data_IF_269411769189
#
_entry.id   IF_269411769189
#
_cell.length_a   1.000
_cell.length_b   1.000
_cell.length_c   1.000
_cell.angle_alpha   90.00
_cell.angle_beta   90.00
_cell.angle_gamma   90.00
#
_symmetry.space_group_name_H-M   'P 1'
#
loop_
_entity.id
_entity.type
_entity.pdbx_description
1 polymer ?
#
# COMPACT_ATOMS: atom_id res chain seq x y z
N UNK A 1 0.63 13.23 14.34
CA UNK A 1 1.75 12.51 14.78
C UNK A 1 2.06 13.36 15.97
N UNK A 2 2.70 12.93 17.32
CA UNK A 2 3.58 13.85 17.87
C UNK A 2 4.70 14.21 17.32
N UNK A 3 4.61 15.90 17.54
CA UNK A 3 6.17 16.71 16.85
C UNK A 3 6.84 15.54 17.08
N UNK A 4 7.30 15.26 18.65
CA UNK A 4 8.70 14.50 19.01
C UNK A 4 8.91 13.30 18.29
N UNK A 5 7.72 12.14 18.24
CA UNK A 5 8.08 11.05 17.26
C UNK A 5 8.39 11.45 15.80
N UNK A 6 7.96 12.56 15.15
CA UNK A 6 8.14 12.65 13.59
C UNK A 6 10.02 13.02 13.87
N UNK A 7 10.26 13.89 14.26
CA UNK A 7 12.11 14.29 14.66
C UNK A 7 12.56 13.32 14.86
N UNK A 8 12.39 11.99 16.36
CA UNK A 8 13.06 10.96 15.82
C UNK A 8 13.32 9.89 14.86
N UNK A 9 11.87 10.02 14.73
CA UNK A 9 11.64 8.88 13.28
C UNK A 9 12.61 9.69 12.21
N UNK A 10 12.72 10.52 11.37
CA UNK A 10 13.58 11.38 10.78
C UNK A 10 15.15 11.16 10.78
N UNK A 11 15.33 10.87 12.04
CA UNK A 11 16.77 11.27 12.93
C UNK A 11 17.39 9.71 12.37
N UNK A 12 16.31 8.14 12.82
CA UNK A 12 17.06 7.49 12.65
C UNK A 12 16.53 7.41 11.13
N UNK A 13 15.66 7.42 10.58
CA UNK A 13 16.41 7.31 9.12
C UNK A 13 17.44 8.15 8.30
N UNK A 14 18.32 9.00 9.52
CA UNK A 14 18.89 9.60 8.68
C UNK A 14 20.05 8.75 9.21
N UNK A 15 20.29 7.99 9.93
CA UNK A 15 21.55 7.72 11.11
C UNK A 15 21.61 5.79 10.20
N UNK A 16 20.08 5.85 9.99
CA UNK A 16 20.00 4.44 9.47
C UNK A 16 21.03 3.50 8.06
N UNK A 17 21.80 3.10 7.89
CA UNK A 17 22.40 2.43 6.32
C UNK A 17 21.09 1.07 5.88
N UNK A 18 21.24 0.34 6.93
CA UNK A 18 20.28 -0.69 6.62
C UNK A 18 18.94 -0.84 7.28
N UNK A 19 17.88 -0.74 6.32
CA UNK A 19 16.54 -0.49 6.79
C UNK A 19 15.21 -2.19 5.90
N UNK A 20 14.92 -2.65 7.00
CA UNK A 20 13.99 -3.62 6.64
C UNK A 20 12.53 -2.87 6.25
N UNK A 21 11.68 -3.54 5.79
CA UNK A 21 10.24 -2.92 5.69
C UNK A 21 10.16 -4.50 5.25
N UNK A 22 9.08 -4.66 6.41
CA UNK A 22 8.22 -5.68 6.94
C UNK A 22 6.63 -5.99 5.92
N UNK A 23 5.72 -6.54 5.77
CA UNK A 23 4.47 -6.34 5.24
C UNK A 23 3.98 -7.73 5.80
N UNK A 24 2.90 -7.74 6.77
CA UNK A 24 1.88 -8.44 6.92
C UNK A 24 0.98 -9.34 5.77
N UNK A 25 0.97 -10.55 6.18
CA UNK A 25 0.19 -11.19 4.91
C UNK A 25 -1.33 -10.69 5.05
N UNK A 26 -1.29 -10.49 6.07
CA UNK A 26 -3.21 -9.88 6.39
C UNK A 26 -3.45 -8.08 5.09
N UNK A 27 -2.41 -7.76 5.24
CA UNK A 27 -2.84 -6.28 4.19
C UNK A 27 -2.57 -6.73 2.88
N UNK A 28 -2.02 -8.23 2.47
CA UNK A 28 -2.79 -8.45 1.26
C UNK A 28 -2.20 -7.26 0.14
N UNK A 29 -2.96 -6.89 -1.15
CA UNK A 29 -2.75 -6.26 -2.06
C UNK A 29 -2.45 -4.74 -1.53
N UNK A 30 -3.07 -4.16 -0.62
CA UNK A 30 -3.13 -2.95 -0.35
C UNK A 30 -1.31 -3.11 0.61
N UNK A 31 -1.40 -3.57 1.89
CA UNK A 31 0.00 -4.15 2.20
C UNK A 31 0.95 -4.22 1.66
N UNK A 32 0.81 -4.61 0.63
CA UNK A 32 1.72 -4.73 -0.60
C UNK A 32 2.10 -3.62 -1.54
N UNK A 33 1.31 -3.00 -1.63
CA UNK A 33 1.27 -1.37 -2.32
C UNK A 33 1.96 -0.67 -1.93
N UNK A 34 1.92 -0.39 -0.06
CA UNK A 34 1.99 0.16 0.39
C UNK A 34 4.05 0.01 0.74
N UNK A 35 4.21 -1.55 1.10
CA UNK A 35 5.72 -1.51 1.13
C UNK A 35 6.60 -1.56 -0.08
N UNK A 36 5.70 -1.94 -0.99
CA UNK A 36 7.03 -1.68 -2.20
C UNK A 36 6.90 -0.10 -2.46
N UNK A 37 6.00 0.65 -2.22
CA UNK A 37 6.20 2.05 -2.14
C UNK A 37 7.24 2.93 -1.24
N UNK A 38 7.05 2.33 0.12
CA UNK A 38 7.97 2.60 1.25
C UNK A 38 9.61 2.44 0.45
N UNK A 39 9.88 1.00 0.00
CA UNK A 39 11.28 0.28 -0.19
C UNK A 39 11.54 1.57 -1.10
N UNK A 40 10.61 1.73 -2.25
CA UNK A 40 10.90 2.47 -3.27
C UNK A 40 11.69 3.71 -2.75
N UNK A 41 10.70 4.58 -1.91
CA UNK A 41 11.10 5.37 -1.70
C UNK A 41 12.45 5.49 -0.80
N UNK A 42 12.57 4.60 0.31
CA UNK A 42 13.89 4.28 0.92
C UNK A 42 15.32 4.34 0.53
N UNK A 43 15.08 3.22 -0.86
CA UNK A 43 15.77 2.92 -1.95
C UNK A 43 16.53 4.37 -2.60
N UNK A 44 15.76 5.13 -3.07
CA UNK A 44 15.91 6.73 -3.22
C UNK A 44 16.58 7.72 -2.52
N UNK A 45 16.58 7.49 -0.88
CA UNK A 45 18.07 7.91 -0.22
C UNK A 45 18.88 7.00 0.04
N UNK A 46 19.21 6.35 -0.97
CA UNK A 46 20.45 5.43 -1.16
C UNK A 46 20.59 4.94 0.52
N UNK A 47 19.76 4.28 0.87
CA UNK A 47 19.30 3.36 2.17
C UNK A 47 19.34 1.64 1.21
N UNK A 48 20.35 0.82 2.36
CA UNK A 48 20.25 -0.71 2.06
C UNK A 48 18.99 -1.12 2.43
N UNK A 49 17.83 -1.09 1.14
CA UNK A 49 16.50 -1.57 2.01
C UNK A 49 16.45 -3.05 1.22
N UNK A 50 15.98 -3.40 2.59
CA UNK A 50 15.21 -5.03 2.02
C UNK A 50 13.78 -5.01 2.73
N UNK A 51 12.81 -5.98 1.49
CA UNK A 51 11.64 -5.71 1.88
C UNK A 51 11.46 -7.31 2.08
N UNK A 52 10.63 -7.34 3.16
CA UNK A 52 10.01 -9.21 3.23
C UNK A 52 8.42 -8.99 3.32
N UNK A 53 7.39 -9.84 2.25
CA UNK A 53 6.19 -9.89 2.51
C UNK A 53 6.20 -11.50 1.59
N UNK A 54 4.43 -11.34 1.39
CA UNK A 54 4.04 -12.16 0.81
C UNK A 54 4.64 -12.86 -0.62
N UNK A 55 5.22 -13.82 -1.17
CA UNK A 55 5.31 -14.13 -2.70
C UNK A 55 4.35 -13.46 -3.45
N UNK A 56 4.35 -12.87 -3.83
CA UNK A 56 3.92 -12.00 -5.62
C UNK A 56 3.17 -12.91 -6.42
N UNK A 57 2.02 -12.35 -6.61
CA UNK A 57 1.49 -13.10 -7.68
C UNK A 57 1.60 -12.65 -8.71
N UNK A 58 1.09 -13.92 -9.88
CA UNK A 58 1.23 -13.14 -11.43
C UNK A 58 0.60 -11.50 -11.21
N UNK A 59 -0.62 -11.70 -10.49
CA UNK A 59 -1.84 -10.19 -11.27
C UNK A 59 -0.98 -9.12 -9.82
N UNK A 60 0.24 -9.34 -8.99
CA UNK A 60 0.83 -8.48 -8.03
C UNK A 60 1.70 -8.00 -8.93
N UNK A 61 2.54 -8.73 -10.15
CA UNK A 61 3.65 -8.49 -10.90
C UNK A 61 3.13 -7.18 -12.08
N UNK A 62 2.12 -7.70 -12.58
CA UNK A 62 1.14 -6.82 -12.93
C UNK A 62 0.84 -5.37 -12.99
N UNK A 63 0.76 -5.39 -11.47
CA UNK A 63 -0.11 -4.03 -10.72
C UNK A 63 0.98 -3.03 -10.10
N UNK A 64 1.78 -3.79 -9.88
CA UNK A 64 2.98 -2.82 -8.63
C UNK A 64 4.33 -2.91 -9.43
N UNK A 65 4.98 -1.81 -8.88
CA UNK A 65 6.30 -2.23 -9.13
C UNK A 65 7.45 -1.93 -8.27
N UNK A 66 8.43 -3.25 -8.31
CA UNK A 66 9.34 -3.86 -7.28
C UNK A 66 8.85 -4.93 -6.93
N UNK A 67 7.69 -5.44 -7.55
CA UNK A 67 7.70 -6.93 -6.82
C UNK A 67 8.82 -8.28 -7.09
N UNK A 68 10.02 -7.58 -7.56
CA UNK A 68 10.90 -8.69 -8.27
C UNK A 68 11.96 -8.54 -6.76
N UNK A 69 12.03 -7.64 -6.06
CA UNK A 69 12.69 -7.33 -4.81
C UNK A 69 12.19 -8.09 -3.58
N UNK A 70 10.85 -8.40 -3.85
CA UNK A 70 10.41 -9.32 -2.29
C UNK A 70 11.53 -10.24 -1.94
N UNK A 71 11.72 -10.62 -0.83
CA UNK A 71 12.69 -11.74 -0.45
C UNK A 71 14.23 -11.58 -0.48
N UNK A 72 14.51 -10.58 -1.74
CA UNK A 72 15.89 -10.30 -2.15
C UNK A 72 16.51 -9.94 -1.06
N UNK A 73 17.36 -10.55 -0.35
CA UNK A 73 18.39 -10.13 0.99
C UNK A 73 19.88 -9.73 -0.25
N UNK A 74 20.17 -8.79 -0.08
CA UNK A 74 21.93 -8.88 -0.46
C UNK A 74 22.40 -9.83 0.98
N UNK A 75 22.88 -11.11 0.18
CA UNK A 75 23.49 -12.04 1.31
C UNK A 75 24.59 -11.56 1.93
N UNK A 76 24.62 -11.26 3.44
CA UNK A 76 25.62 -11.14 4.42
C UNK A 76 26.72 -12.17 4.13
N UNK A 77 28.07 -12.34 3.86
CA UNK A 77 29.28 -13.30 3.77
C UNK A 77 29.66 -13.47 5.20
N UNK A 78 28.21 -13.53 5.93
CA UNK A 78 29.03 -13.82 7.24
C UNK A 78 27.60 -15.15 7.81
N UNK A 79 28.93 -16.34 7.78
CA UNK A 79 28.00 -17.78 8.38
C UNK A 79 28.06 -17.81 9.50
N UNK A 80 26.66 -17.84 10.13
CA UNK A 80 26.54 -18.19 11.41
C UNK A 80 26.36 -19.50 11.61
N UNK A 81 27.22 -19.99 12.77
CA UNK A 81 27.39 -21.75 13.25
C UNK A 81 25.86 -21.69 14.57
N UNK A 82 24.92 -22.55 14.54
CA UNK A 82 24.00 -22.91 15.41
C UNK A 82 24.36 -23.71 16.10
N UNK A 83 23.81 -23.86 17.46
CA UNK A 83 23.63 -24.92 18.10
C UNK A 83 22.71 -25.31 18.64
N UNK A 84 21.73 -26.36 18.24
CA UNK A 84 20.75 -26.56 19.01
C UNK A 84 20.73 -27.03 20.41
N UNK A 85 19.97 -27.23 21.31
CA UNK A 85 19.84 -27.10 22.72
C UNK A 85 21.05 -26.95 23.34
N UNK A 86 21.58 -25.19 23.03
CA UNK A 86 23.08 -24.68 23.55
C UNK A 86 22.76 -24.69 25.12
N UNK A 87 21.17 -24.11 25.77
CA UNK A 87 21.03 -23.95 27.33
C UNK A 87 21.27 -25.38 28.07
N UNK A 88 21.41 -26.52 27.32
CA UNK A 88 21.44 -27.61 28.02
C UNK A 88 22.89 -28.10 27.77
N UNK A 89 23.78 -27.63 27.18
CA UNK A 89 24.92 -28.24 26.54
C UNK A 89 25.93 -27.58 26.27
N UNK A 90 25.99 -26.65 26.51
CA UNK A 90 27.02 -25.61 26.38
C UNK A 90 27.15 -24.80 27.55
N UNK A 91 28.38 -24.38 28.32
CA UNK A 91 29.02 -23.55 29.08
C UNK A 91 29.62 -22.05 28.68
N UNK A 92 30.29 -22.46 27.75
CA UNK A 92 30.94 -21.38 27.50
C UNK A 92 31.29 -21.51 25.53
N UNK A 93 31.94 -20.59 25.30
CA UNK A 93 32.73 -20.55 23.71
C UNK A 93 33.91 -20.01 23.70
N UNK A 94 34.54 -20.54 23.03
CA UNK A 94 36.24 -19.84 22.93
C UNK A 94 36.70 -19.70 21.40
N UNK A 95 37.09 -19.23 20.63
CA UNK A 95 37.56 -18.95 19.35
C UNK A 95 39.26 -18.87 19.50
N UNK A 96 40.03 -19.05 18.66
CA UNK A 96 41.14 -18.77 18.09
C UNK A 96 41.56 -19.07 16.54
N UNK A 97 42.39 -18.86 15.84
CA UNK A 97 43.30 -18.82 15.04
C UNK A 97 44.57 -19.84 14.78
N UNK A 98 44.51 -21.09 14.42
CA UNK A 98 45.50 -21.93 14.07
C UNK A 98 45.71 -21.68 12.33
N UNK A 99 46.68 -20.95 12.20
CA UNK A 99 47.34 -20.68 10.59
C UNK A 99 46.18 -20.25 9.94
N UNK A 100 45.46 -21.04 9.16
CA UNK A 100 44.74 -20.59 7.96
C UNK A 100 43.40 -21.35 8.25
N UNK A 101 43.25 -21.88 9.73
CA UNK A 101 42.03 -22.27 10.37
C UNK A 101 41.12 -21.71 11.61
N UNK A 102 39.82 -21.12 11.58
CA UNK A 102 39.26 -20.65 12.48
C UNK A 102 38.91 -22.12 13.67
N UNK A 103 39.13 -22.00 14.77
CA UNK A 103 38.81 -23.21 15.64
C UNK A 103 37.61 -22.24 16.30
N UNK A 104 36.38 -22.71 16.37
CA UNK A 104 35.92 -23.03 17.85
C UNK A 104 35.48 -23.91 18.59
N UNK A 105 36.01 -23.57 20.10
CA UNK A 105 36.20 -24.77 21.15
C UNK A 105 34.77 -24.59 21.71
N UNK A 106 33.86 -25.38 21.91
CA UNK A 106 32.67 -25.62 22.78
C UNK A 106 32.96 -26.28 24.10
N UNK A 107 32.74 -25.61 25.12
CA UNK A 107 32.50 -26.52 26.52
C UNK A 107 31.58 -26.74 26.79
N UNK A 108 31.49 -27.73 27.43
CA UNK A 108 30.10 -28.81 27.87
C UNK A 108 29.63 -27.97 29.28
N UNK A 109 28.53 -28.05 29.25
CA UNK A 109 27.97 -27.87 30.83
C UNK A 109 27.60 -28.79 31.58
N UNK A 110 28.65 -28.79 32.93
CA UNK A 110 28.61 -29.64 33.85
C UNK A 110 28.17 -31.34 33.35
N UNK A 111 28.41 -32.27 33.39
CA UNK A 111 26.97 -33.29 33.58
C UNK A 111 26.49 -33.42 32.36
N UNK A 112 26.69 -32.85 31.35
CA UNK A 112 26.17 -32.89 30.01
C UNK A 112 26.88 -33.38 29.38
N UNK A 113 26.57 -34.28 28.49
CA UNK A 113 27.66 -34.76 26.91
C UNK A 113 27.98 -34.00 26.28
N UNK A 114 27.71 -32.71 25.90
CA UNK A 114 28.54 -31.39 25.25
C UNK A 114 27.89 -31.21 23.77
N UNK A 115 28.14 -30.32 23.20
CA UNK A 115 27.13 -30.37 21.98
C UNK A 115 27.80 -31.22 20.77
N UNK A 116 26.78 -32.09 20.11
CA UNK A 116 27.11 -33.10 19.10
C UNK A 116 27.36 -32.27 17.83
N UNK A 117 28.03 -33.15 16.50
CA UNK A 117 27.72 -32.37 15.41
C UNK A 117 26.47 -32.35 14.50
N UNK A 118 25.51 -33.13 15.17
CA UNK A 118 24.08 -33.18 14.76
C UNK A 118 23.50 -31.94 15.19
N UNK A 119 23.73 -31.33 16.16
CA UNK A 119 23.34 -30.23 16.73
C UNK A 119 24.08 -28.97 16.28
N UNK A 120 25.27 -28.91 15.47
CA UNK A 120 25.24 -27.99 14.77
C UNK A 120 24.72 -28.01 13.57
N UNK A 121 23.83 -26.26 13.23
CA UNK A 121 23.40 -26.54 11.98
C UNK A 121 24.23 -24.69 11.73
N UNK A 122 23.76 -24.84 9.78
CA UNK A 122 24.55 -23.07 9.62
C UNK A 122 23.96 -22.50 8.92
N UNK A 123 23.93 -21.14 9.11
CA UNK A 123 22.97 -19.81 9.06
C UNK A 123 24.05 -19.38 8.07
N UNK A 124 23.17 -18.55 7.69
CA UNK A 124 23.59 -17.17 6.90
C UNK A 124 22.74 -16.08 7.20
N UNK A 125 23.70 -15.34 8.19
CA UNK A 125 22.97 -13.51 8.70
C UNK A 125 22.66 -13.27 7.61
N UNK A 126 21.53 -12.78 8.54
CA UNK A 126 20.71 -11.56 7.40
C UNK A 126 21.56 -10.47 7.95
N UNK A 127 21.62 -9.81 6.98
CA UNK A 127 22.55 -8.29 7.61
C UNK A 127 21.53 -7.50 8.60
N UNK A 128 22.17 -7.11 9.47
CA UNK A 128 21.72 -6.82 10.42
C UNK A 128 21.52 -5.17 10.17
N UNK A 129 19.52 -5.42 10.48
CA UNK A 129 18.84 -4.00 10.10
C UNK A 129 19.11 -2.85 11.52
N UNK A 130 19.48 -1.61 10.77
CA UNK A 130 19.42 -0.96 12.18
C UNK A 130 17.92 -0.37 12.53
N UNK A 131 16.98 -0.04 11.17
CA UNK A 131 15.27 0.35 10.86
C UNK A 131 14.46 -0.46 10.98
N UNK A 132 13.74 -0.50 10.87
CA UNK A 132 12.37 -1.69 10.77
C UNK A 132 11.09 -0.84 10.76
N UNK A 133 10.47 -1.17 9.60
CA UNK A 133 9.56 -1.04 9.31
C UNK A 133 8.38 -1.86 8.90
N UNK A 134 7.03 -1.60 10.29
CA UNK A 134 6.09 -2.61 10.00
C UNK A 134 4.92 -2.04 9.07
N UNK A 135 4.27 -2.73 8.61
CA UNK A 135 3.03 -2.48 7.30
C UNK A 135 1.67 -3.52 7.59
N UNK A 136 0.74 -3.05 8.07
CA UNK A 136 -0.10 -3.92 8.53
C UNK A 136 -0.18 -5.32 10.25
N UNK A 137 0.66 -4.89 10.82
CA UNK A 137 1.11 -6.22 12.09
C UNK A 137 0.12 -5.34 12.94
N UNK A 138 -0.74 -6.10 13.64
CA UNK A 138 -1.47 -5.30 14.79
C UNK A 138 -0.56 -6.04 16.09
N UNK A 139 -0.21 -6.96 16.02
CA UNK A 139 0.44 -7.57 17.66
C UNK A 139 2.16 -8.08 16.94
N UNK A 140 2.49 -8.00 18.14
CA UNK A 140 3.88 -8.84 18.64
C UNK A 140 3.53 -10.37 17.80
N UNK A 141 2.73 -10.74 18.38
CA UNK A 141 2.34 -12.67 18.29
C UNK A 141 2.10 -12.29 16.62
N UNK A 142 1.49 -11.69 15.79
CA UNK A 142 1.57 -11.71 14.49
C UNK A 142 2.60 -11.89 13.54
N UNK A 143 3.49 -10.59 14.52
CA UNK A 143 4.65 -10.38 14.31
C UNK A 143 5.78 -11.71 14.00
N UNK A 144 5.72 -12.56 15.16
CA UNK A 144 6.83 -13.73 15.53
C UNK A 144 6.21 -14.82 14.94
N UNK A 145 4.93 -15.01 14.58
CA UNK A 145 4.86 -16.12 13.36
C UNK A 145 4.90 -16.01 12.32
N UNK A 146 5.14 -14.46 11.50
CA UNK A 146 5.66 -14.68 10.41
C UNK A 146 7.20 -14.19 10.14
N UNK A 147 7.73 -13.87 11.07
CA UNK A 147 9.18 -13.62 10.91
C UNK A 147 9.80 -13.87 12.25
N UNK A 148 11.18 -14.93 11.81
CA UNK A 148 12.07 -16.13 12.89
C UNK A 148 12.81 -14.61 13.13
N UNK A 149 13.21 -15.13 14.50
CA UNK A 149 13.66 -14.27 15.36
C UNK A 149 15.04 -13.68 14.73
N UNK A 150 16.03 -14.62 14.39
CA UNK A 150 16.99 -13.78 13.09
C UNK A 150 17.26 -12.85 11.98
N UNK A 151 15.53 -12.97 12.00
CA UNK A 151 15.54 -11.57 10.70
C UNK A 151 15.26 -10.42 11.32
N UNK A 152 14.77 -9.98 12.82
CA UNK A 152 14.25 -9.29 13.65
C UNK A 152 15.56 -8.55 14.81
N UNK A 153 17.09 -8.80 14.51
CA UNK A 153 18.32 -9.33 15.13
C UNK A 153 18.42 -7.60 15.66
N UNK A 154 17.89 -7.03 16.90
CA UNK A 154 18.38 -6.08 18.00
C UNK A 154 16.94 -5.88 18.90
N UNK A 155 16.60 -5.95 19.96
CA UNK A 155 16.22 -5.39 20.62
C UNK A 155 15.96 -3.51 21.17
N UNK A 156 17.24 -3.06 20.04
CA UNK A 156 17.86 -1.72 20.18
C UNK A 156 17.14 -1.13 18.81
N UNK A 157 16.63 -1.80 17.65
CA UNK A 157 16.57 -1.48 16.37
C UNK A 157 15.30 -0.37 16.47
N UNK A 158 15.20 0.44 15.79
CA UNK A 158 13.85 1.85 15.70
C UNK A 158 13.13 0.92 14.72
N UNK A 159 11.69 0.75 15.23
CA UNK A 159 10.64 -0.11 15.06
C UNK A 159 9.50 1.05 14.74
N UNK A 160 9.01 1.21 13.73
CA UNK A 160 7.86 2.08 13.33
C UNK A 160 6.93 1.22 12.87
N UNK A 161 5.69 1.23 13.52
CA UNK A 161 4.62 0.26 12.84
C UNK A 161 3.34 1.34 12.13
N UNK A 162 3.02 0.93 10.87
CA UNK A 162 2.30 1.65 10.49
C UNK A 162 0.84 0.76 10.02
N UNK A 163 -0.03 1.54 10.69
CA UNK A 163 -1.59 0.47 10.39
C UNK A 163 -2.66 1.76 10.46
N UNK A 164 -3.88 1.02 10.31
CA UNK A 164 -4.92 1.33 10.08
C UNK A 164 -6.05 1.41 11.41
N UNK A 165 -6.26 2.41 11.54
CA UNK A 165 -6.93 2.15 12.98
C UNK A 165 -6.92 2.83 14.22
N UNK A 166 -7.36 2.58 15.37
CA UNK A 166 -6.47 2.20 16.85
C UNK A 166 -6.04 1.13 17.22
N UNK A 167 -4.34 1.25 17.40
CA UNK A 167 -4.14 -0.40 17.82
C UNK A 167 -3.60 -0.79 19.66
N UNK A 168 -4.88 -1.68 20.40
CA UNK A 168 -4.83 -1.81 21.53
C UNK A 168 -3.37 -1.49 22.44
N UNK A 169 -2.33 -2.39 21.97
CA UNK A 169 -1.84 -2.67 22.29
C UNK A 169 -0.02 -2.28 21.97
N UNK A 170 0.77 -1.52 22.51
CA UNK A 170 2.23 -0.66 21.83
C UNK A 170 2.97 -1.96 22.04
N UNK A 171 3.61 -2.40 20.88
CA UNK A 171 4.81 -3.58 20.82
C UNK A 171 6.07 -2.61 20.11
N UNK A 172 5.91 -1.35 19.79
CA UNK A 172 6.69 -0.72 18.72
C UNK A 172 6.97 0.64 19.06
N UNK A 173 8.36 1.09 18.47
CA UNK A 173 8.90 2.55 19.62
C UNK A 173 7.76 3.44 18.80
N UNK A 174 7.52 3.70 17.48
CA UNK A 174 6.33 4.55 17.31
C UNK A 174 4.99 3.73 16.40
N UNK A 175 3.76 3.98 16.80
CA UNK A 175 2.93 3.49 15.23
C UNK A 175 2.10 4.82 14.93
N UNK A 176 2.54 4.92 13.33
CA UNK A 176 1.80 5.96 12.35
C UNK A 176 0.72 4.95 11.85
N UNK A 177 -0.93 5.62 12.49
CA UNK A 177 -1.58 5.01 12.27
C UNK A 177 -3.00 6.21 12.25
N UNK A 178 -3.62 5.69 11.25
CA UNK A 178 -5.03 6.87 11.53
C UNK A 178 -6.06 5.74 11.54
N UNK A 179 -6.98 6.34 12.37
CA UNK A 179 -8.22 5.91 12.98
C UNK A 179 -9.30 5.73 11.92
N UNK A 180 -9.41 7.25 11.03
CA UNK A 180 -10.37 6.64 9.70
C UNK A 180 -9.82 6.39 8.73
N UNK A 181 -8.58 6.35 8.25
CA UNK A 181 -7.83 5.60 7.30
C UNK A 181 -8.52 4.43 6.83
N UNK A 182 -8.65 4.37 5.55
CA UNK A 182 -9.54 3.05 4.69
C UNK A 182 -8.17 2.28 4.01
N UNK A 183 -7.11 2.56 3.74
CA UNK A 183 -5.99 1.99 3.29
C UNK A 183 -4.39 2.09 4.27
N UNK A 184 -3.91 1.17 3.81
CA UNK A 184 -2.57 1.20 4.51
C UNK A 184 -1.91 1.64 3.23
N UNK A 185 -2.12 1.91 2.56
CA UNK A 185 -1.74 2.53 1.25
C UNK A 185 -1.86 4.24 1.33
N UNK A 186 -2.97 4.53 2.02
CA UNK A 186 -3.02 5.82 2.36
C UNK A 186 -2.36 6.79 3.52
N UNK A 187 -2.39 5.50 4.67
CA UNK A 187 -1.35 5.51 5.96
C UNK A 187 -0.10 5.68 5.51
N UNK A 188 0.18 5.44 4.54
CA UNK A 188 1.73 5.14 4.73
C UNK A 188 1.82 6.51 4.05
N UNK A 189 1.22 7.09 2.81
CA UNK A 189 1.07 7.97 1.58
C UNK A 189 1.50 9.34 2.59
N UNK A 190 0.60 9.16 3.70
CA UNK A 190 0.36 10.27 5.09
C UNK A 190 1.93 10.53 5.29
N UNK A 191 2.83 9.22 6.05
CA UNK A 191 3.70 8.79 6.69
C UNK A 191 4.81 9.50 5.60
N UNK A 192 4.40 9.11 4.42
CA UNK A 192 5.92 9.63 3.24
C UNK A 192 5.58 11.13 3.35
N UNK A 193 4.73 11.77 3.05
CA UNK A 193 3.89 13.21 3.21
C UNK A 193 4.47 14.12 4.34
N UNK A 194 4.32 13.19 5.34
CA UNK A 194 4.62 14.16 6.74
C UNK A 194 6.45 14.22 6.84
N UNK A 195 6.94 12.93 6.59
CA UNK A 195 8.40 12.75 6.59
C UNK A 195 9.21 13.27 5.67
N UNK A 196 8.43 13.82 4.37
CA UNK A 196 8.96 14.26 3.69
C UNK A 196 9.96 13.52 2.69
N UNK A 197 9.60 12.09 2.49
CA UNK A 197 10.53 11.16 2.18
C UNK A 197 10.09 10.89 0.51
N UNK A 198 11.31 10.78 -0.55
CA UNK A 198 11.76 10.76 -1.52
C UNK A 198 9.99 10.12 -2.75
N UNK A 199 9.35 11.04 -3.36
CA UNK A 199 8.26 10.80 -4.62
C UNK A 199 8.31 10.50 -5.76
N UNK A 200 8.09 9.61 -6.62
CA UNK A 200 7.88 9.72 -7.69
C UNK A 200 6.91 9.29 -8.62
N UNK A 201 6.99 9.00 -9.78
CA UNK A 201 5.73 8.22 -10.42
C UNK A 201 5.49 7.07 -10.32
N UNK A 202 6.69 6.08 -10.04
CA UNK A 202 6.28 4.66 -9.66
C UNK A 202 5.68 4.43 -8.25
N UNK A 203 6.39 5.28 -7.27
CA UNK A 203 6.13 5.23 -5.75
C UNK A 203 4.91 5.74 -5.38
N UNK A 204 4.36 6.55 -6.45
CA UNK A 204 2.77 7.39 -6.45
C UNK A 204 1.58 6.13 -6.80
N UNK A 205 2.14 5.79 -8.00
CA UNK A 205 1.45 4.50 -8.50
C UNK A 205 0.84 3.74 -7.62
N UNK A 206 2.05 3.04 -7.32
CA UNK A 206 2.16 1.84 -5.75
C UNK A 206 0.62 2.21 -4.59
N UNK A 207 1.10 3.22 -4.51
CA UNK A 207 0.31 4.10 -3.05
C UNK A 207 -1.15 3.89 -3.32
N UNK A 208 -1.17 4.69 -5.22
CA UNK A 208 -2.48 4.88 -5.40
C UNK A 208 -3.34 3.37 -5.90
N UNK A 209 -2.58 2.55 -6.15
CA UNK A 209 -3.38 1.09 -6.70
C UNK A 209 -3.65 0.37 -5.76
N UNK A 210 -2.94 0.80 -4.67
CA UNK A 210 -3.42 0.21 -3.24
C UNK A 210 -4.52 0.42 -2.50
N UNK A 211 -4.91 2.53 -2.49
CA UNK A 211 -6.07 2.72 -2.35
C UNK A 211 -6.65 2.45 -3.06
N UNK A 212 -6.56 2.58 -4.34
CA UNK A 212 -7.77 2.06 -5.27
C UNK A 212 -8.43 1.17 -4.90
N UNK A 213 -7.51 0.02 -5.01
CA UNK A 213 -8.04 -1.59 -4.24
C UNK A 213 -8.74 -1.45 -3.21
N UNK A 214 -8.19 -0.90 -1.95
CA UNK A 214 -8.88 -1.42 -0.77
C UNK A 214 -9.89 -0.94 -0.59
N UNK A 215 -10.45 0.73 -1.33
CA UNK A 215 -11.56 1.05 -1.64
C UNK A 215 -12.75 0.68 -2.97
N UNK A 216 -12.83 -0.23 -3.57
CA UNK A 216 -13.53 -0.93 -4.80
C UNK A 216 -13.55 0.78 -5.63
N UNK A 217 -12.17 1.20 -5.84
CA UNK A 217 -12.64 2.34 -7.03
C UNK A 217 -13.01 3.53 -6.25
N UNK A 218 -12.46 3.98 -5.03
CA UNK A 218 -13.48 4.76 -4.35
C UNK A 218 -14.69 4.69 -4.75
N UNK A 219 -15.05 3.93 -4.23
CA UNK A 219 -16.51 3.81 -3.98
C UNK A 219 -17.00 4.38 -2.81
N UNK A 220 -18.43 5.31 -2.39
CA UNK A 220 -18.34 6.11 -1.47
C UNK A 220 -18.31 5.35 0.08
N UNK A 221 -19.11 4.02 -0.29
CA UNK A 221 -19.06 3.40 1.03
C UNK A 221 -17.35 3.46 1.76
N UNK A 222 -16.74 2.58 1.13
CA UNK A 222 -15.04 2.05 1.42
C UNK A 222 -14.33 2.92 1.37
N UNK A 223 -14.93 4.67 1.18
CA UNK A 223 -13.71 5.70 1.07
C UNK A 223 -14.30 6.90 1.72
N UNK A 224 -13.19 7.82 2.00
CA UNK A 224 -14.10 9.19 2.81
C UNK A 224 -12.73 10.17 2.38
N UNK A 225 -13.42 11.68 2.07
CA UNK A 225 -12.69 12.72 1.68
C UNK A 225 -10.98 12.21 1.56
N UNK A 226 -10.10 12.11 3.20
CA UNK A 226 -9.12 11.85 3.08
C UNK A 226 -8.41 10.99 1.95
N UNK A 227 -9.13 9.65 1.68
CA UNK A 227 -8.78 9.00 0.50
C UNK A 227 -8.25 9.72 -0.80
N UNK A 228 -9.65 10.64 -0.92
CA UNK A 228 -9.36 11.88 -2.15
C UNK A 228 -8.52 12.24 -2.21
N UNK A 229 -8.18 12.81 -1.25
CA UNK A 229 -7.14 13.86 -0.83
C UNK A 229 -5.66 13.46 -1.09
N UNK A 230 -5.35 12.40 -1.02
CA UNK A 230 -4.33 11.15 -1.00
C UNK A 230 -4.00 11.04 -2.29
N UNK A 231 -4.99 10.79 -3.01
CA UNK A 231 -5.04 10.36 -4.20
C UNK A 231 -4.99 11.19 -5.22
N UNK A 232 -5.34 12.59 -4.64
CA UNK A 232 -5.17 13.83 -5.32
C UNK A 232 -3.65 14.10 -5.69
N UNK A 233 -2.90 14.31 -4.22
CA UNK A 233 -1.88 14.58 -3.99
C UNK A 233 -0.92 13.47 -4.69
N UNK A 234 -0.90 11.94 -4.94
CA UNK A 234 -0.12 11.33 -5.04
C UNK A 234 -0.12 11.06 -6.80
N UNK A 235 -1.54 11.41 -7.29
CA UNK A 235 -1.72 12.11 -9.25
C UNK A 235 -0.86 13.30 -9.40
N UNK A 236 -0.32 13.91 -8.26
CA UNK A 236 0.60 15.40 -8.91
C UNK A 236 1.88 14.61 -8.48
N UNK A 237 2.29 14.01 -8.08
CA UNK A 237 3.33 13.35 -8.32
C UNK A 237 3.66 12.06 -9.68
N UNK A 238 2.90 11.93 -10.24
CA UNK A 238 2.56 11.31 -11.36
C UNK A 238 1.89 10.02 -11.70
N UNK A 239 1.28 9.17 -10.23
CA UNK A 239 0.36 8.30 -10.42
C UNK A 239 -0.17 8.20 -11.62
N UNK A 240 -0.51 8.56 -12.01
CA UNK A 240 -1.38 8.60 -13.60
C UNK A 240 -0.59 8.59 -14.88
N UNK A 241 0.68 8.66 -14.97
CA UNK A 241 1.29 8.65 -15.98
C UNK A 241 2.04 7.57 -16.16
N UNK A 242 2.29 6.74 -14.76
CA UNK A 242 3.05 5.33 -14.50
C UNK A 242 2.85 4.68 -15.55
N UNK A 243 3.71 4.20 -16.22
CA UNK A 243 3.34 2.78 -17.79
C UNK A 243 2.63 1.68 -17.00
N UNK A 244 2.48 1.55 -15.43
CA UNK A 244 1.25 0.66 -15.00
C UNK A 244 -0.33 1.27 -15.39
N UNK A 245 -0.29 2.24 -15.02
CA UNK A 245 -1.39 2.90 -14.85
C UNK A 245 -2.43 2.93 -16.39
N UNK A 246 -1.29 3.20 -17.42
CA UNK A 246 -1.39 3.24 -18.56
C UNK A 246 -1.89 1.73 -18.83
N UNK A 247 -1.36 0.63 -18.27
CA UNK A 247 -1.97 -0.84 -19.02
C UNK A 247 -3.17 -0.96 -18.31
N UNK A 248 -3.37 -0.89 -17.28
CA UNK A 248 -4.47 -0.94 -16.43
C UNK A 248 -5.51 -0.22 -17.03
N UNK A 249 -6.02 0.77 -17.88
CA UNK A 249 -7.12 1.44 -18.96
C UNK A 249 -7.19 0.14 -20.08
N UNK A 250 -5.68 -0.58 -20.37
CA UNK A 250 -5.96 -1.33 -21.55
C UNK A 250 -6.69 -2.51 -21.02
N UNK A 251 -6.29 -3.03 -20.43
CA UNK A 251 -7.08 -4.09 -19.96
C UNK A 251 -8.52 -3.96 -19.55
N UNK A 252 -8.92 -3.00 -19.04
CA UNK A 252 -10.43 -3.14 -19.02
C UNK A 252 -10.81 -2.63 -20.16
N UNK A 253 -10.39 -2.13 -21.27
CA UNK A 253 -10.69 -1.73 -22.87
C UNK A 253 -11.43 -3.13 -23.21
N UNK A 254 -9.99 -3.91 -22.91
CA UNK A 254 -10.41 -5.52 -23.64
C UNK A 254 -11.44 -6.47 -23.40
N UNK A 255 -12.41 -6.11 -22.32
CA UNK A 255 -13.20 -6.71 -21.48
C UNK A 255 -14.50 -6.25 -21.73
N UNK A 256 -14.61 -4.99 -22.11
CA UNK A 256 -15.82 -4.56 -22.50
C UNK A 256 -16.02 -4.68 -23.93
N UNK A 257 -15.11 -4.74 -25.00
CA UNK A 257 -15.35 -5.54 -26.02
C UNK A 257 -15.84 -6.41 -26.69
N UNK A 258 -15.91 -7.57 -25.34
CA UNK A 258 -16.62 -9.14 -25.53
C UNK A 258 -17.88 -9.13 -24.89
N UNK A 259 -18.58 -8.22 -24.55
CA UNK A 259 -19.65 -8.35 -23.41
C UNK A 259 -21.24 -7.44 -24.92
N UNK A 260 -20.48 -7.47 -25.92
CA UNK A 260 -21.29 -6.56 -26.78
C UNK A 260 -21.62 -7.82 -27.93
N UNK A 261 -22.28 -8.63 -27.61
CA UNK A 261 -23.16 -9.11 -28.50
C UNK A 261 -24.12 -10.25 -27.61
N UNK A 262 -25.27 -9.34 -27.54
CA UNK A 262 -26.44 -9.89 -27.53
C UNK A 262 -27.30 -8.86 -26.94
N UNK A 263 -27.84 -7.95 -27.76
CA UNK A 263 -29.03 -7.53 -27.21
C UNK A 263 -30.20 -8.07 -28.16
N UNK A 264 -30.81 -8.37 -27.41
CA UNK A 264 -32.54 -9.55 -28.10
C UNK A 264 -33.18 -8.26 -28.72
N UNK A 265 -33.29 -8.83 -30.04
CA UNK A 265 -34.09 -8.19 -31.08
C UNK A 265 -35.16 -8.06 -30.08
N UNK A 266 -36.13 -7.14 -29.56
CA UNK A 266 -37.56 -7.30 -29.67
C UNK A 266 -38.10 -6.42 -30.54
N UNK A 267 -38.76 -7.36 -31.60
CA UNK A 267 -40.21 -7.45 -32.18
C UNK A 267 -40.81 -6.16 -31.50
N UNK A 268 -41.74 -5.18 -31.87
CA UNK A 268 -42.66 -4.51 -31.23
C UNK A 268 -43.57 -4.88 -31.91
N UNK A 269 -44.46 -5.43 -30.59
CA UNK A 269 -45.98 -5.75 -31.40
C UNK A 269 -46.80 -5.00 -31.92
N UNK A 270 -47.67 -4.70 -33.29
CA UNK A 270 -48.67 -3.76 -33.50
C UNK A 270 -49.84 -4.17 -32.38
N UNK A 271 -50.03 -2.68 -32.29
CA UNK A 271 -51.35 -2.60 -31.68
C UNK A 271 -52.02 -2.49 -33.03
N UNK A 272 -53.05 -3.59 -32.44
CA UNK A 272 -54.75 -3.91 -33.17
C UNK A 272 -55.41 -2.61 -32.63
N UNK A 273 -55.43 -1.78 -33.82
CA UNK A 273 -56.32 -0.60 -33.47
C UNK A 273 -57.84 -1.00 -34.14
N UNK A 274 -58.63 -0.98 -32.65
CA UNK A 274 -60.27 -1.22 -33.15
C UNK A 274 -61.29 0.09 -33.46
N UNK A 275 -61.72 -0.56 -34.76
CA UNK A 275 -62.74 1.03 -35.61
C UNK A 275 -63.86 1.48 -34.82
N UNK A 276 -63.50 2.69 -34.42
CA UNK A 276 -64.26 3.42 -33.81
C UNK A 276 -64.77 4.86 -35.06
N UNK A 277 -66.39 4.57 -35.04
CA UNK A 277 -66.40 5.18 -36.40
C UNK A 277 -66.49 7.04 -36.00
N UNK A 278 -65.99 7.71 -37.07
CA UNK A 278 -66.83 8.62 -37.40
C UNK A 278 -67.33 9.97 -36.16
N UNK A 279 -66.61 10.94 -35.86
CA UNK A 279 -67.33 12.44 -35.89
C UNK A 279 -66.26 13.78 -35.88
N UNK A 280 -66.44 14.73 -37.09
CA UNK A 280 -66.40 15.59 -37.38
C UNK A 280 -64.40 16.23 -37.46
N UNK A 281 -64.63 16.83 -38.48
CA UNK A 281 -63.42 17.26 -39.33
C UNK A 281 -63.37 19.17 -38.62
N UNK A 282 -62.36 19.73 -37.94
CA UNK A 282 -61.94 21.24 -38.14
C UNK A 282 -60.72 21.15 -37.94
N UNK A 283 -59.82 21.40 -39.59
CA UNK A 283 -59.23 22.46 -39.76
C UNK A 283 -57.71 22.98 -38.62
N UNK A 284 -56.73 21.99 -39.49
CA UNK A 284 -55.43 22.80 -38.75
C UNK A 284 -54.63 24.45 -38.79
N UNK A 285 -54.56 24.82 -37.90
CA UNK A 285 -53.43 25.43 -38.12
C UNK A 285 -51.69 24.97 -37.57
N UNK A 286 -51.04 25.54 -38.33
CA UNK A 286 -49.67 25.06 -37.96
C UNK A 286 -49.10 26.20 -37.71
N UNK A 287 -48.70 26.49 -36.12
CA UNK A 287 -48.03 27.16 -35.40
C UNK A 287 -47.43 26.84 -34.43
N UNK A 288 -46.70 25.94 -33.80
CA UNK A 288 -45.78 25.67 -32.55
C UNK A 288 -44.72 25.14 -32.82
N UNK A 289 -43.94 25.45 -34.06
CA UNK A 289 -42.10 24.67 -34.04
C UNK A 289 -41.17 25.91 -33.48
N UNK A 290 -42.02 27.16 -33.35
CA UNK A 290 -41.01 28.30 -33.43
C UNK A 290 -40.79 29.05 -32.01
N UNK A 291 -41.20 27.99 -31.51
CA UNK A 291 -41.53 28.76 -29.09
C UNK A 291 -40.35 28.55 -28.58
N UNK A 292 -39.11 27.86 -28.80
CA UNK A 292 -38.20 27.32 -28.36
C UNK A 292 -36.94 28.12 -28.79
N UNK A 293 -36.85 28.72 -29.44
CA UNK A 293 -35.70 30.01 -30.16
C UNK A 293 -35.64 30.81 -29.54
N UNK A 294 -36.28 31.58 -28.46
CA UNK A 294 -36.56 33.02 -27.96
C UNK A 294 -35.62 33.03 -26.58
N UNK A 295 -34.86 33.72 -26.69
CA UNK A 295 -33.55 34.05 -25.49
C UNK A 295 -34.46 34.80 -24.26
N UNK A 296 -34.54 34.89 -23.07
CA UNK A 296 -35.03 35.27 -21.73
C UNK A 296 -35.06 37.24 -21.96
N UNK A 297 -36.01 37.63 -21.76
CA UNK A 297 -36.41 38.91 -21.89
C UNK A 297 -35.96 39.55 -20.57
N UNK A 298 -34.77 40.47 -20.59
CA UNK A 298 -34.29 41.28 -19.53
C UNK A 298 -34.98 42.10 -19.30
N UNK A 299 -35.26 42.00 -17.82
CA UNK A 299 -36.18 43.05 -17.10
C UNK A 299 -35.45 44.60 -16.86
N UNK A 300 -35.47 45.44 -17.48
CA UNK A 300 -35.13 46.87 -17.41
C UNK A 300 -36.05 47.25 -15.99
N UNK A 301 -35.71 47.54 -14.62
CA UNK A 301 -36.10 48.18 -13.85
C UNK A 301 -36.56 50.03 -14.03
N UNK A 302 -37.71 50.23 -13.97
CA UNK A 302 -37.96 51.64 -13.86
C UNK A 302 -38.01 52.15 -12.97
N UNK A 303 -37.36 53.13 -12.65
CA UNK A 303 -37.74 54.25 -11.61
C UNK A 303 -38.63 55.23 -11.51
N UNK A 304 -39.29 55.79 -10.46
CA UNK A 304 -40.30 56.83 -10.58
C UNK A 304 -40.42 57.26 -9.32
N UNK A 305 -39.77 58.36 -9.60
CA UNK A 305 -39.93 59.49 -8.12
C UNK A 305 -40.11 60.65 -8.94
N UNK A 306 -41.43 60.65 -8.98
CA UNK A 306 -41.50 62.46 -8.93
C UNK A 306 -42.18 63.05 -7.45
N UNK A 307 -40.95 64.00 -7.64
CA UNK A 307 -40.96 65.15 -6.82
C UNK A 307 -42.89 66.00 -6.95
N UNK A 308 -43.34 66.32 -6.14
CA UNK A 308 -43.49 67.67 -5.60
C UNK A 308 -43.49 68.52 -4.00
N UNK A 309 -43.18 69.98 -3.84
CA UNK A 309 -43.48 71.11 -3.35
C UNK A 309 -43.00 70.43 -1.62
#
# INVERSE_FOLDING_TARGET
>A
MDQNFKEKTLENITKAEAVSVLVSKAGGFDGLAAGLALYLSLTKLEKKVNILAQAPTVSDARRLYGVDYIGKTEKDNNLVIVINDAVATVDKVTYFLDKNKLKIVIHPLAGSKGASQEQITYEQSARNTEMVFLIGYKTKEELEQEITHEQLISSDNWIVNINIGNLDQKFTQVTFSNPEGKSLSEVTAQMIRELALPLDEDISYNLFAGIAQKTNNFSPYHSNSSCFEIASWLMKFGAGKASLAQNATKLQAGQKAQSATNFYTSQSPNPVFEHVSDIDEKVINADSEQDWLTPPKIYKGSKSFDREN
#
